data_IF_496688089256
#
_entry.id   IF_496688089256
#
_cell.length_a   1.000
_cell.length_b   1.000
_cell.length_c   1.000
_cell.angle_alpha   90.00
_cell.angle_beta   90.00
_cell.angle_gamma   90.00
#
_symmetry.space_group_name_H-M   'P 1'
#
loop_
_entity.id
_entity.type
_entity.pdbx_description
1 polymer ?
#
# COMPACT_ATOMS: atom_id res chain seq x y z
N UNK A 1 14.13 -4.19 -2.12
CA UNK A 1 14.45 -2.77 -1.29
C UNK A 1 12.81 -2.62 -0.88
N UNK A 2 12.62 -2.10 0.53
CA UNK A 2 11.54 -1.79 1.59
C UNK A 2 11.05 -0.85 1.85
N UNK A 3 10.04 -0.44 1.82
CA UNK A 3 9.71 0.86 2.64
C UNK A 3 8.50 -0.16 3.32
N UNK A 4 8.35 1.19 4.44
CA UNK A 4 7.08 1.10 5.53
C UNK A 4 6.23 2.52 4.85
N UNK A 5 5.19 2.03 4.96
CA UNK A 5 3.30 3.51 4.37
C UNK A 5 2.91 3.38 5.59
N UNK A 6 2.50 4.39 6.17
CA UNK A 6 1.70 4.42 7.28
C UNK A 6 0.33 4.93 6.22
N UNK A 7 -0.61 3.84 6.49
CA UNK A 7 -1.88 3.93 5.94
C UNK A 7 -2.81 4.22 7.77
N UNK A 8 -3.99 4.70 7.82
CA UNK A 8 -4.60 5.34 8.80
C UNK A 8 -6.11 5.72 8.33
N UNK A 9 -6.97 4.75 9.40
CA UNK A 9 -8.34 5.13 9.00
C UNK A 9 -8.74 4.27 8.21
N UNK A 10 -7.85 2.82 8.01
CA UNK A 10 -8.79 2.10 7.34
C UNK A 10 -9.74 0.98 8.17
N UNK A 11 -10.61 0.88 7.84
CA UNK A 11 -11.66 0.25 8.53
C UNK A 11 -12.06 -1.14 8.19
N UNK A 12 -11.29 -1.80 8.08
CA UNK A 12 -11.66 -3.74 8.07
C UNK A 12 -10.69 -3.87 7.18
N UNK A 13 -10.40 -5.04 7.67
CA UNK A 13 -9.13 -6.48 6.86
C UNK A 13 -9.71 -6.72 5.56
N UNK A 14 -11.04 -6.64 5.10
CA UNK A 14 -10.95 -7.31 3.80
C UNK A 14 -10.96 -5.78 2.84
N UNK A 15 -10.98 -4.53 3.64
CA UNK A 15 -10.12 -3.58 2.65
C UNK A 15 -8.54 -3.78 2.16
N UNK A 16 -7.95 -4.16 3.56
CA UNK A 16 -6.49 -4.14 3.55
C UNK A 16 -6.14 -5.05 2.46
N UNK A 17 -7.16 -6.34 2.68
CA UNK A 17 -6.76 -7.54 1.40
C UNK A 17 -6.89 -7.08 0.71
N UNK A 18 -7.50 -6.37 -0.08
CA UNK A 18 -7.97 -5.89 -1.25
C UNK A 18 -6.66 -5.01 -2.10
N UNK A 19 -6.29 -3.89 -0.87
CA UNK A 19 -5.32 -3.05 -1.15
C UNK A 19 -3.76 -3.93 -1.24
N UNK A 20 -3.97 -4.93 -0.52
CA UNK A 20 -2.51 -5.59 -1.19
C UNK A 20 -2.89 -6.25 -1.82
N UNK A 21 -3.78 -6.45 -2.68
CA UNK A 21 -3.72 -7.47 -4.01
C UNK A 21 -3.36 -6.59 -4.74
N UNK A 22 -4.26 -5.33 -5.00
CA UNK A 22 -4.00 -4.47 -6.05
C UNK A 22 -2.59 -3.57 -6.23
N UNK A 23 -1.78 -3.76 -5.07
CA UNK A 23 -0.46 -3.03 -4.60
C UNK A 23 0.60 -3.69 -4.85
N UNK A 24 0.33 -5.39 -4.98
CA UNK A 24 1.26 -6.36 -5.55
C UNK A 24 0.84 -6.47 -7.23
N UNK A 25 0.02 -6.10 -7.89
CA UNK A 25 -0.51 -6.38 -8.96
C UNK A 25 0.06 -4.73 -10.03
N UNK A 26 1.23 -4.02 -9.13
CA UNK A 26 1.59 -2.81 -9.47
C UNK A 26 3.55 -3.56 -9.79
N UNK A 27 2.93 -2.52 -11.24
CA UNK A 27 4.86 -3.25 -11.69
C UNK A 27 6.15 -2.83 -10.70
N UNK A 28 6.81 -3.55 -10.56
CA UNK A 28 7.75 -3.43 -9.60
C UNK A 28 7.73 -3.30 -8.10
N UNK A 29 6.64 -3.80 -8.15
CA UNK A 29 6.20 -4.20 -6.16
C UNK A 29 6.49 -5.76 -6.14
N UNK A 30 7.24 -6.35 -5.48
CA UNK A 30 7.35 -7.84 -5.34
C UNK A 30 5.94 -8.15 -4.25
N UNK A 31 5.82 -7.66 -3.38
CA UNK A 31 5.16 -7.91 -2.68
C UNK A 31 4.85 -6.49 -1.50
N UNK A 32 3.34 -7.11 -0.75
CA UNK A 32 2.85 -5.72 0.04
C UNK A 32 2.41 -6.23 1.13
N UNK A 33 2.26 -6.18 2.01
CA UNK A 33 1.94 -6.61 3.59
C UNK A 33 1.36 -5.37 4.07
N UNK A 34 -0.02 -5.62 4.39
CA UNK A 34 -0.64 -4.37 5.51
C UNK A 34 -0.44 -5.02 6.84
N UNK A 35 -0.14 -4.09 8.08
CA UNK A 35 -0.54 -4.40 9.09
C UNK A 35 -1.70 -3.94 9.99
N UNK A 36 -2.86 -4.38 9.81
CA UNK A 36 -4.14 -3.67 10.58
C UNK A 36 -4.08 -2.96 12.03
N UNK A 37 -3.20 -3.94 12.64
CA UNK A 37 -2.98 -3.44 14.29
C UNK A 37 -2.16 -2.53 13.89
N UNK A 38 -0.80 -2.49 13.28
CA UNK A 38 0.11 -1.53 13.48
C UNK A 38 -0.29 -0.28 11.98
N UNK A 39 -1.30 -0.29 11.46
CA UNK A 39 -1.72 0.42 10.66
C UNK A 39 -0.59 1.17 9.91
N UNK A 40 0.40 0.16 9.68
CA UNK A 40 1.85 0.03 8.24
C UNK A 40 1.65 -0.56 7.48
N UNK A 41 1.78 -0.61 6.17
CA UNK A 41 1.90 -1.78 5.03
C UNK A 41 3.58 -1.14 4.35
N UNK A 42 4.04 -2.70 4.46
CA UNK A 42 5.40 -2.91 4.26
C UNK A 42 5.31 -3.29 3.02
N UNK A 43 6.21 -2.56 2.21
CA UNK A 43 6.07 -2.71 0.54
C UNK A 43 7.45 -2.95 -0.23
N UNK A 44 7.46 -3.86 -0.63
CA UNK A 44 8.46 -4.50 -1.36
C UNK A 44 8.45 -4.53 -2.93
N UNK A 45 9.76 -3.73 -3.21
CA UNK A 45 9.73 -3.57 -4.54
C UNK A 45 11.28 -3.96 -5.29
N UNK A 46 11.02 -3.51 -6.51
CA UNK A 46 12.84 -3.76 -6.99
C UNK A 46 13.78 -2.71 -6.86
N UNK A 47 14.65 -2.64 -7.19
CA UNK A 47 15.58 -1.63 -6.95
C UNK A 47 15.66 -0.59 -8.14
N UNK A 48 15.37 -1.15 -9.23
CA UNK A 48 15.12 -0.28 -10.50
C UNK A 48 13.74 0.22 -10.63
N UNK A 49 13.22 0.12 -9.88
CA UNK A 49 11.68 0.59 -9.81
C UNK A 49 11.76 1.81 -8.87
N UNK A 50 10.65 2.80 -9.51
CA UNK A 50 10.91 4.17 -8.72
C UNK A 50 9.67 4.27 -7.44
N UNK A 51 10.38 4.34 -6.48
CA UNK A 51 9.36 4.31 -5.37
C UNK A 51 8.02 5.38 -5.06
N UNK A 52 8.58 6.72 -5.90
CA UNK A 52 7.93 7.67 -5.62
C UNK A 52 6.55 7.32 -6.98
N UNK A 53 6.39 6.76 -8.33
CA UNK A 53 5.81 5.91 -8.82
C UNK A 53 4.79 5.27 -8.03
N UNK A 54 5.62 3.80 -7.46
CA UNK A 54 4.44 2.70 -6.58
C UNK A 54 3.62 3.59 -5.68
N UNK A 55 4.70 4.61 -4.68
CA UNK A 55 3.62 5.32 -3.84
C UNK A 55 2.19 6.06 -4.36
N UNK A 56 2.26 6.22 -5.54
CA UNK A 56 1.17 7.40 -6.34
C UNK A 56 0.01 6.79 -6.26
N UNK A 57 0.42 5.43 -7.11
CA UNK A 57 -0.49 4.30 -7.14
C UNK A 57 -0.90 3.30 -6.28
N UNK A 58 -0.12 3.80 -5.10
CA UNK A 58 -1.21 2.99 -4.05
C UNK A 58 -1.92 3.58 -3.10
N UNK A 59 -1.71 5.20 -3.28
CA UNK A 59 -2.65 6.30 -3.07
C UNK A 59 -3.51 5.96 -3.62
N UNK A 60 -3.72 5.99 -4.73
CA UNK A 60 -5.10 5.84 -5.70
C UNK A 60 -5.70 4.73 -5.90
N UNK A 61 -5.02 3.56 -5.08
CA UNK A 61 -5.60 2.11 -4.79
C UNK A 61 -6.75 2.52 -3.17
N UNK A 62 -5.74 3.33 -2.49
CA UNK A 62 -6.02 3.37 -1.64
C UNK A 62 -7.80 4.00 -1.42
N UNK A 63 -7.55 5.41 -2.16
CA UNK A 63 -8.19 6.50 -2.34
C UNK A 63 -9.88 5.64 -3.11
N UNK A 64 -9.64 4.71 -3.64
CA UNK A 64 -10.91 4.21 -4.21
C UNK A 64 -11.32 2.94 -3.54
N UNK A 65 -10.41 2.08 -2.62
CA UNK A 65 -11.22 1.00 -2.39
C UNK A 65 -11.78 1.36 -0.32
N UNK A 66 -11.01 2.69 -0.37
CA UNK A 66 -11.22 3.03 1.21
C UNK A 66 -11.04 4.62 0.96
N UNK A 67 -11.94 5.58 0.40
CA UNK A 67 -11.43 6.94 0.24
C UNK A 67 -11.39 7.80 1.77
N UNK A 68 -12.22 7.15 2.77
CA UNK A 68 -11.53 7.73 4.51
C UNK A 68 -10.11 7.39 4.67
N UNK A 69 -9.37 6.66 4.01
CA UNK A 69 -7.65 6.01 4.48
C UNK A 69 -7.08 7.15 4.42
N UNK A 70 -5.86 7.74 5.39
CA UNK A 70 -4.66 8.22 5.04
C UNK A 70 -3.50 7.22 4.44
N UNK A 71 -2.84 8.04 3.64
CA UNK A 71 -2.01 7.06 3.34
C UNK A 71 -0.68 8.39 3.40
N UNK A 72 0.19 8.05 4.08
CA UNK A 72 1.46 9.16 4.37
C UNK A 72 2.69 7.44 4.18
N UNK A 73 4.04 8.85 4.24
CA UNK A 73 5.30 8.29 4.38
C UNK A 73 5.53 7.91 5.86
#
# INVERSE_FOLDING_TARGET
MKKYIKIENLCCANCAAKIEKAATAIEGVNSCKISFMAEKMLVEYDDSADFNGIYKEIVKICKRVEPDCTVSL
#
